data_IF_858611211308
#
_entry.id   IF_858611211308
#
_cell.length_a   1.000
_cell.length_b   1.000
_cell.length_c   1.000
_cell.angle_alpha   90.00
_cell.angle_beta   90.00
_cell.angle_gamma   90.00
#
_symmetry.space_group_name_H-M   'P 1'
#
loop_
_entity.id
_entity.type
_entity.pdbx_description
1 polymer ?
#
# COMPACT_ATOMS: atom_id res chain seq x y z
N UNK A 1 -32.19 -39.54 1.98
CA UNK A 1 -32.36 -37.66 2.89
C UNK A 1 -31.23 -36.83 2.84
N UNK A 2 -31.39 -35.74 2.15
CA UNK A 2 -30.41 -34.40 1.67
C UNK A 2 -30.34 -34.38 0.37
N UNK A 3 -31.46 -33.82 -0.10
CA UNK A 3 -31.82 -33.21 -1.40
C UNK A 3 -32.87 -32.37 -1.48
N UNK A 4 -32.82 -31.03 -0.08
CA UNK A 4 -33.74 -30.62 0.52
C UNK A 4 -32.62 -28.81 0.37
N UNK A 5 -31.95 -28.63 0.71
CA UNK A 5 -30.84 -27.42 0.80
C UNK A 5 -30.23 -26.76 -0.25
N UNK A 6 -30.90 -26.22 -1.38
CA UNK A 6 -30.01 -25.73 -2.44
C UNK A 6 -30.97 -24.66 -3.19
N UNK A 7 -32.29 -24.18 -2.37
CA UNK A 7 -32.96 -23.22 -2.76
C UNK A 7 -33.46 -22.23 -1.65
N UNK A 8 -32.63 -21.55 -1.35
CA UNK A 8 -32.66 -20.08 -0.42
C UNK A 8 -31.68 -18.94 -1.01
N UNK A 9 -31.94 -18.89 -2.35
CA UNK A 9 -32.64 -17.30 -2.78
C UNK A 9 -31.70 -16.15 -1.61
N UNK A 10 -30.74 -15.70 -2.27
CA UNK A 10 -30.53 -13.94 -2.00
C UNK A 10 -31.53 -13.40 -2.01
N UNK A 11 -31.93 -13.11 -1.05
CA UNK A 11 -33.03 -11.54 -0.54
C UNK A 11 -32.10 -10.37 0.07
N UNK A 12 -32.04 -9.72 -1.19
CA UNK A 12 -30.89 -8.18 -1.07
C UNK A 12 -31.64 -7.26 0.05
N UNK A 13 -32.20 -7.96 0.44
CA UNK A 13 -33.32 -6.42 1.60
C UNK A 13 -32.60 -6.88 2.97
N UNK A 14 -32.12 -7.73 3.22
CA UNK A 14 -31.22 -8.17 4.94
C UNK A 14 -30.14 -7.96 4.67
N UNK A 15 -29.74 -6.60 5.68
CA UNK A 15 -27.99 -6.31 5.76
C UNK A 15 -27.15 -7.68 5.97
N UNK A 16 -26.14 -7.54 5.67
CA UNK A 16 -25.43 -8.74 5.27
C UNK A 16 -25.04 -8.52 7.65
N UNK A 17 -24.95 -10.13 7.60
CA UNK A 17 -24.42 -10.33 8.81
C UNK A 17 -23.48 -9.92 9.60
N UNK A 18 -23.37 -9.02 10.63
CA UNK A 18 -22.47 -8.15 11.17
C UNK A 18 -21.20 -8.94 11.08
N UNK A 19 -20.25 -8.51 10.58
CA UNK A 19 -18.70 -9.76 10.89
C UNK A 19 -18.40 -9.04 12.33
N UNK A 20 -17.86 -10.56 13.06
CA UNK A 20 -17.82 -11.07 14.36
C UNK A 20 -16.11 -10.26 14.10
N UNK A 21 -15.95 -9.60 14.38
CA UNK A 21 -14.39 -9.00 14.69
C UNK A 21 -13.63 -9.63 15.84
N UNK A 22 -14.32 -10.79 16.29
CA UNK A 22 -13.45 -10.95 17.66
C UNK A 22 -12.73 -12.80 16.90
N UNK A 23 -11.36 -11.99 16.37
CA UNK A 23 -10.08 -12.73 16.14
C UNK A 23 -9.34 -12.83 17.83
N UNK A 24 -8.47 -13.64 18.01
CA UNK A 24 -9.11 -14.86 18.70
C UNK A 24 -10.02 -14.75 19.89
N UNK A 25 -11.12 -15.56 19.90
CA UNK A 25 -11.91 -15.61 21.44
C UNK A 25 -10.88 -15.90 22.52
N UNK A 26 -10.91 -14.84 23.68
CA UNK A 26 -10.21 -15.24 24.70
C UNK A 26 -10.57 -16.30 25.24
N UNK A 27 -11.40 -17.20 25.18
CA UNK A 27 -10.97 -18.56 25.86
C UNK A 27 -9.83 -19.47 24.40
N UNK A 28 -9.88 -19.30 23.52
CA UNK A 28 -8.45 -19.94 22.97
C UNK A 28 -7.20 -19.80 23.16
N UNK A 29 -7.22 -18.14 23.82
CA UNK A 29 -6.20 -17.37 24.55
C UNK A 29 -5.82 -18.06 25.60
N UNK A 30 -6.70 -18.39 26.58
CA UNK A 30 -6.93 -18.96 28.13
C UNK A 30 -6.31 -20.60 27.81
N UNK A 31 -7.27 -21.20 26.95
CA UNK A 31 -6.68 -22.49 26.89
C UNK A 31 -5.36 -22.72 26.14
N UNK A 32 -5.09 -22.29 25.14
CA UNK A 32 -3.25 -21.60 24.93
C UNK A 32 -2.59 -22.01 25.96
N UNK A 33 -2.77 -20.88 26.96
CA UNK A 33 -2.03 -20.54 28.53
C UNK A 33 -2.13 -21.82 29.31
N UNK A 34 -3.32 -22.22 29.51
CA UNK A 34 -3.50 -23.18 29.96
C UNK A 34 -2.86 -24.69 29.89
N UNK A 35 -2.85 -25.10 28.37
CA UNK A 35 -2.18 -26.00 27.78
C UNK A 35 -0.68 -25.53 27.76
N UNK A 36 0.05 -24.35 27.99
CA UNK A 36 1.16 -24.19 27.74
C UNK A 36 1.76 -24.41 29.45
N UNK A 37 0.82 -24.38 30.22
CA UNK A 37 1.45 -24.04 31.72
C UNK A 37 1.29 -25.85 31.93
N UNK A 38 0.73 -26.85 31.42
CA UNK A 38 0.20 -27.87 32.04
C UNK A 38 1.66 -28.82 31.58
N UNK A 39 2.51 -28.17 30.06
CA UNK A 39 3.18 -28.75 29.55
C UNK A 39 4.81 -28.14 30.68
N UNK A 40 4.65 -26.84 30.81
CA UNK A 40 5.76 -26.61 31.30
C UNK A 40 6.04 -27.39 33.05
N UNK A 41 4.33 -27.78 33.59
CA UNK A 41 4.87 -28.64 34.91
C UNK A 41 5.15 -30.21 34.43
N UNK A 42 4.76 -30.67 33.19
CA UNK A 42 5.08 -31.52 33.06
C UNK A 42 6.52 -31.62 32.81
N UNK A 43 6.91 -30.83 32.13
CA UNK A 43 8.46 -30.67 32.11
C UNK A 43 9.28 -30.73 33.22
N UNK A 44 8.92 -30.02 34.16
CA UNK A 44 9.34 -29.77 35.96
C UNK A 44 9.39 -30.95 36.51
N UNK A 45 8.45 -32.20 36.22
CA UNK A 45 7.99 -32.87 37.09
C UNK A 45 8.71 -34.13 36.00
N UNK A 46 9.32 -34.26 35.36
CA UNK A 46 10.07 -35.24 34.27
C UNK A 46 11.45 -34.96 34.79
N UNK A 47 11.87 -33.68 35.54
CA UNK A 47 13.25 -33.47 35.79
C UNK A 47 13.82 -33.97 37.50
N UNK A 48 12.32 -33.82 37.94
CA UNK A 48 12.36 -34.35 39.25
C UNK A 48 12.27 -35.69 39.93
N UNK A 49 11.78 -36.36 39.12
CA UNK A 49 11.50 -37.84 39.34
C UNK A 49 13.34 -38.77 38.61
N UNK A 50 13.65 -38.31 37.83
CA UNK A 50 15.34 -38.52 36.89
C UNK A 50 16.38 -38.33 37.70
N UNK A 51 16.58 -37.38 38.58
CA UNK A 51 18.13 -36.39 38.65
C UNK A 51 18.63 -36.84 40.29
N UNK A 52 18.57 -38.31 40.23
CA UNK A 52 19.40 -38.52 41.50
C UNK A 52 20.64 -39.04 40.71
N UNK A 53 20.71 -39.64 40.26
CA UNK A 53 22.05 -40.40 39.51
C UNK A 53 22.51 -40.04 38.53
N UNK A 54 23.29 -38.27 38.22
CA UNK A 54 24.42 -37.99 38.00
C UNK A 54 25.54 -37.18 38.37
N UNK A 55 25.87 -37.83 40.03
CA UNK A 55 27.22 -37.35 40.82
C UNK A 55 28.26 -37.89 40.16
N UNK A 56 28.60 -37.98 39.62
CA UNK A 56 30.37 -38.39 39.33
C UNK A 56 30.79 -37.16 39.81
N UNK A 57 31.50 -37.74 40.94
CA UNK A 57 32.15 -36.27 41.85
C UNK A 57 33.43 -36.55 41.20
N UNK A 58 33.21 -35.43 40.07
CA UNK A 58 34.16 -34.69 39.39
C UNK A 58 35.23 -33.97 40.54
N UNK A 59 36.55 -34.39 40.63
CA UNK A 59 37.21 -33.67 41.46
C UNK A 59 37.14 -32.08 41.48
N UNK A 60 36.97 -31.65 42.71
CA UNK A 60 36.75 -30.40 42.84
C UNK A 60 37.84 -29.35 42.39
N UNK A 61 37.70 -28.75 41.36
CA UNK A 61 38.31 -28.06 40.85
C UNK A 61 38.43 -26.58 41.30
N UNK A 62 39.58 -26.05 42.22
CA UNK A 62 39.69 -24.99 42.57
C UNK A 62 38.88 -24.18 42.22
N UNK A 63 38.07 -23.39 42.47
CA UNK A 63 37.12 -22.36 42.29
C UNK A 63 37.44 -20.90 42.49
N UNK A 64 38.08 -20.64 40.95
CA UNK A 64 38.99 -19.55 41.01
C UNK A 64 38.19 -18.32 40.28
N UNK A 65 37.47 -16.68 41.38
CA UNK A 65 36.98 -16.28 40.99
C UNK A 65 37.91 -15.01 40.12
N UNK A 66 37.36 -14.40 39.19
CA UNK A 66 37.99 -13.61 38.02
C UNK A 66 38.27 -12.28 38.74
N UNK A 67 37.65 -11.45 39.50
CA UNK A 67 37.72 -10.15 39.77
C UNK A 67 38.98 -11.03 41.81
N UNK A 68 38.36 -11.39 42.51
CA UNK A 68 40.16 -12.16 43.18
C UNK A 68 41.02 -11.80 42.58
N UNK A 69 41.15 -12.87 41.99
CA UNK A 69 42.21 -12.92 41.07
C UNK A 69 42.65 -11.71 40.62
N UNK A 70 42.02 -10.91 40.00
CA UNK A 70 42.54 -9.68 39.64
C UNK A 70 43.08 -8.19 40.73
N UNK A 71 42.88 -8.50 42.04
CA UNK A 71 42.90 -8.54 43.04
C UNK A 71 44.30 -8.44 43.49
N UNK A 72 44.77 -10.03 43.60
CA UNK A 72 45.72 -10.44 43.91
C UNK A 72 47.30 -10.14 43.08
N UNK A 73 46.46 -9.90 42.02
CA UNK A 73 47.75 -9.70 40.96
C UNK A 73 48.16 -8.36 41.07
N UNK A 74 46.96 -7.36 41.28
CA UNK A 74 47.62 -5.42 41.76
C UNK A 74 48.10 -6.09 42.88
N UNK A 75 47.61 -6.23 43.80
CA UNK A 75 48.20 -6.54 45.49
C UNK A 75 50.13 -6.63 45.03
N UNK A 76 50.44 -8.22 44.03
CA UNK A 76 51.65 -8.33 43.86
C UNK A 76 52.27 -7.25 43.06
N UNK A 77 51.53 -6.66 41.90
CA UNK A 77 52.58 -5.54 41.31
C UNK A 77 52.77 -4.33 42.36
N UNK A 78 52.05 -4.15 43.18
CA UNK A 78 52.13 -3.19 44.34
C UNK A 78 53.21 -3.65 45.24
N UNK A 79 53.42 -4.60 45.76
CA UNK A 79 54.38 -5.37 46.16
C UNK A 79 56.02 -5.29 45.39
N UNK A 80 55.92 -5.58 43.69
CA UNK A 80 56.94 -5.78 43.08
C UNK A 80 57.29 -3.36 43.09
N UNK A 81 56.32 -2.90 43.09
CA UNK A 81 57.09 -1.67 43.07
C UNK A 81 56.97 -1.18 44.48
N UNK A 82 57.21 -1.91 45.35
CA UNK A 82 58.10 -1.11 46.69
C UNK A 82 58.78 -2.05 47.05
N UNK A 83 59.17 -3.19 46.33
CA UNK A 83 60.87 -3.77 46.25
C UNK A 83 61.67 -3.15 45.40
N UNK A 84 61.11 -2.57 44.46
CA UNK A 84 61.79 -1.79 43.40
C UNK A 84 62.41 -0.63 44.13
N UNK A 85 61.52 0.39 45.38
CA UNK A 85 61.53 1.36 45.75
C UNK A 85 62.25 0.90 46.67
N UNK A 86 62.36 0.32 47.67
CA UNK A 86 63.19 -0.37 48.79
C UNK A 86 64.51 -0.92 48.22
N UNK A 87 64.68 -1.14 46.88
CA UNK A 87 66.25 -1.22 45.96
C UNK A 87 66.44 -0.08 45.75
N UNK A 88 66.00 0.89 45.22
CA UNK A 88 66.72 2.44 45.38
C UNK A 88 67.23 2.73 46.39
N UNK A 89 66.30 2.58 47.83
CA UNK A 89 66.56 3.37 49.08
C UNK A 89 67.85 2.50 49.31
N UNK A 90 68.38 1.35 49.65
CA UNK A 90 69.49 0.63 49.67
C UNK A 90 70.58 1.05 48.96
N UNK A 91 70.53 1.16 47.43
CA UNK A 91 71.15 1.74 46.74
C UNK A 91 71.96 2.95 47.00
N UNK A 92 70.74 3.76 47.65
CA UNK A 92 71.44 5.01 48.22
C UNK A 92 72.08 5.03 49.40
N UNK A 93 71.58 4.30 50.59
CA UNK A 93 72.19 3.74 51.55
C UNK A 93 73.63 3.60 51.83
N UNK A 94 73.77 2.70 50.55
CA UNK A 94 74.93 2.40 50.39
C UNK A 94 76.76 2.68 50.00
N UNK A 95 75.78 4.34 49.00
CA UNK A 95 76.83 5.54 48.57
C UNK A 95 76.93 6.43 49.90
N UNK A 96 76.00 6.29 50.69
CA UNK A 96 75.93 7.25 51.83
C UNK A 96 77.25 6.54 53.05
N UNK A 97 78.26 7.33 53.09
CA UNK A 97 79.66 6.69 53.92
C UNK A 97 78.60 6.21 55.46
N UNK A 98 79.33 4.86 55.74
CA UNK A 98 78.56 4.57 56.94
C UNK A 98 79.35 5.01 58.27
N UNK A 99 79.27 6.38 58.81
CA UNK A 99 80.04 6.33 59.38
C UNK A 99 79.20 7.12 60.68
N UNK A 100 77.92 6.88 60.45
CA UNK A 100 77.20 7.38 61.54
C UNK A 100 75.55 5.62 62.10
N UNK A 101 75.87 5.40 63.76
CA UNK A 101 75.21 4.47 64.18
C UNK A 101 73.39 4.51 63.37
N UNK A 102 73.32 5.41 63.59
CA UNK A 102 72.13 5.93 62.69
C UNK A 102 71.99 5.10 61.12
N UNK A 103 72.94 5.12 60.66
CA UNK A 103 72.69 4.88 59.23
C UNK A 103 72.89 2.68 59.48
N UNK A 104 73.35 2.29 60.02
CA UNK A 104 73.56 1.14 60.29
C UNK A 104 71.72 0.43 60.48
N UNK A 105 71.38 1.39 61.46
CA UNK A 105 69.79 0.85 62.16
C UNK A 105 69.05 1.34 60.90
N UNK A 106 69.39 2.31 59.92
CA UNK A 106 68.60 2.59 58.84
C UNK A 106 68.93 1.36 57.48
N UNK A 107 69.87 0.62 57.55
CA UNK A 107 70.36 -0.46 56.67
C UNK A 107 69.58 -1.49 57.36
N UNK A 108 69.36 -2.44 58.17
CA UNK A 108 68.95 -2.73 59.29
C UNK A 108 67.83 -3.10 58.95
N UNK A 109 66.76 -1.78 59.32
CA UNK A 109 65.38 -1.70 59.29
C UNK A 109 64.92 -1.64 57.62
N UNK A 110 65.42 -1.50 56.55
CA UNK A 110 65.34 -2.02 55.06
C UNK A 110 65.42 -3.04 54.71
N UNK A 111 66.50 -3.43 55.21
CA UNK A 111 66.91 -4.82 54.71
C UNK A 111 65.91 -5.30 55.55
N UNK A 112 65.75 -5.86 56.85
CA UNK A 112 63.96 -6.23 57.23
C UNK A 112 63.35 -6.16 56.09
N UNK A 113 62.72 -4.98 56.07
CA UNK A 113 61.48 -4.53 55.54
C UNK A 113 60.88 -5.13 53.91
N UNK A 114 62.98 -5.36 53.46
CA UNK A 114 63.05 -5.74 52.05
C UNK A 114 62.22 -7.21 52.08
N UNK A 115 62.71 -8.16 52.77
CA UNK A 115 62.64 -9.54 53.20
C UNK A 115 61.11 -9.90 53.16
N UNK A 116 60.41 -9.07 54.27
CA UNK A 116 58.94 -9.24 54.70
C UNK A 116 58.47 -8.50 53.53
N UNK A 117 58.82 -7.76 51.85
CA UNK A 117 58.29 -7.25 50.96
C UNK A 117 58.53 -8.89 49.95
N UNK A 118 59.34 -9.52 49.52
CA UNK A 118 60.09 -10.42 49.01
C UNK A 118 58.97 -11.34 49.36
N UNK A 119 58.99 -12.14 51.15
CA UNK A 119 58.30 -13.28 51.40
C UNK A 119 56.85 -12.86 50.94
N UNK A 120 56.31 -12.22 51.42
CA UNK A 120 54.93 -11.46 51.23
C UNK A 120 54.40 -11.76 49.50
N UNK A 121 55.61 -11.27 48.35
CA UNK A 121 55.48 -11.63 47.28
C UNK A 121 55.36 -12.71 46.51
N UNK A 122 56.58 -13.74 47.06
CA UNK A 122 56.47 -14.96 46.71
C UNK A 122 55.57 -15.60 47.12
N UNK A 123 54.75 -15.54 48.30
CA UNK A 123 53.69 -16.19 48.76
C UNK A 123 52.55 -16.01 47.50
N UNK A 124 52.45 -14.63 47.23
CA UNK A 124 51.53 -14.34 46.25
C UNK A 124 51.27 -15.17 44.76
N UNK A 125 52.67 -14.72 44.38
CA UNK A 125 53.11 -15.39 43.22
C UNK A 125 53.02 -16.95 43.47
N UNK A 126 53.00 -17.69 44.50
CA UNK A 126 52.76 -19.24 44.53
C UNK A 126 51.59 -19.39 44.29
N UNK A 127 50.63 -18.45 44.74
CA UNK A 127 49.40 -18.69 44.52
C UNK A 127 48.64 -18.21 42.86
N UNK A 128 49.13 -17.16 42.50
CA UNK A 128 48.78 -16.74 41.37
C UNK A 128 49.56 -17.66 39.91
N UNK A 129 50.65 -18.38 40.56
CA UNK A 129 51.91 -18.98 39.25
C UNK A 129 50.52 -20.30 39.33
N UNK A 130 49.91 -21.24 40.08
CA UNK A 130 49.03 -22.50 40.59
C UNK A 130 48.87 -22.69 39.08
N UNK A 131 49.70 -24.14 38.22
CA UNK A 131 49.34 -24.44 37.00
C UNK A 131 47.70 -24.47 37.05
N UNK A 132 46.73 -25.44 37.99
CA UNK A 132 45.68 -25.63 37.90
C UNK A 132 44.86 -24.78 38.11
N UNK A 133 44.89 -23.11 39.59
CA UNK A 133 44.30 -21.92 38.77
C UNK A 133 44.31 -21.50 37.94
N UNK A 134 45.56 -21.33 37.26
CA UNK A 134 45.53 -20.35 35.70
C UNK A 134 44.64 -21.37 34.54
N UNK A 135 45.13 -22.54 34.81
CA UNK A 135 43.82 -23.36 34.00
C UNK A 135 42.86 -23.09 33.86
N UNK A 136 41.89 -22.89 35.13
CA UNK A 136 40.56 -23.09 35.59
C UNK A 136 40.58 -21.06 35.25
N UNK A 137 40.97 -20.72 35.51
CA UNK A 137 41.13 -19.26 34.58
C UNK A 137 41.16 -18.74 33.21
N UNK A 138 41.85 -19.08 32.81
CA UNK A 138 41.81 -19.41 31.42
C UNK A 138 40.54 -19.68 30.55
N UNK A 139 40.16 -21.14 30.60
CA UNK A 139 38.61 -21.62 30.69
C UNK A 139 37.68 -20.11 31.27
N UNK A 140 37.50 -19.95 32.01
CA UNK A 140 36.44 -19.41 32.30
C UNK A 140 36.11 -18.10 32.00
N UNK A 141 37.40 -17.14 31.24
CA UNK A 141 38.13 -16.55 30.75
C UNK A 141 37.62 -16.40 28.92
N UNK A 142 38.13 -17.50 28.37
CA UNK A 142 37.12 -17.98 27.30
C UNK A 142 35.69 -18.25 26.78
N UNK A 143 35.13 -18.85 28.35
CA UNK A 143 34.03 -18.63 27.92
C UNK A 143 33.28 -16.89 28.24
N UNK A 144 33.58 -16.26 28.87
CA UNK A 144 33.38 -15.10 29.32
C UNK A 144 33.56 -14.33 28.01
N UNK A 145 34.83 -14.39 27.21
CA UNK A 145 34.77 -14.33 25.72
C UNK A 145 33.59 -14.47 24.30
N UNK A 146 33.60 -15.69 24.72
CA UNK A 146 32.58 -16.48 23.49
C UNK A 146 31.07 -15.98 23.75
N UNK A 147 31.27 -15.90 25.13
CA UNK A 147 29.60 -14.98 25.37
C UNK A 147 29.73 -13.68 24.88
N UNK A 148 30.49 -12.94 25.25
CA UNK A 148 31.01 -11.22 24.64
C UNK A 148 30.73 -11.75 23.35
N UNK A 149 31.23 -12.25 23.00
CA UNK A 149 31.43 -12.25 21.61
C UNK A 149 29.81 -12.67 20.30
N UNK A 150 29.80 -13.27 20.88
CA UNK A 150 28.01 -14.02 20.51
C UNK A 150 26.80 -12.96 20.86
N UNK A 151 26.92 -12.29 21.98
CA UNK A 151 26.09 -11.43 22.64
C UNK A 151 26.44 -9.48 21.41
N UNK A 152 27.69 -9.41 20.93
CA UNK A 152 28.01 -8.51 20.09
C UNK A 152 27.06 -8.46 18.76
N UNK A 153 27.28 -10.22 18.34
CA UNK A 153 26.46 -10.42 16.76
C UNK A 153 25.35 -10.62 17.29
N UNK A 154 24.84 -10.84 17.95
CA UNK A 154 23.32 -11.16 18.63
C UNK A 154 22.79 -9.47 18.38
N UNK A 155 23.51 -8.74 18.96
CA UNK A 155 23.12 -7.41 19.15
C UNK A 155 23.28 -6.62 17.38
N UNK A 156 24.13 -6.59 16.75
CA UNK A 156 24.39 -6.53 15.44
C UNK A 156 23.32 -6.88 14.70
N UNK A 157 23.02 -8.02 14.66
CA UNK A 157 21.82 -8.76 13.95
C UNK A 157 20.45 -8.07 14.38
N UNK A 158 20.33 -7.86 15.47
CA UNK A 158 18.71 -7.33 16.12
C UNK A 158 19.11 -5.86 15.78
N UNK A 159 19.97 -4.61 15.40
CA UNK A 159 19.78 -3.74 15.17
C UNK A 159 20.05 -3.45 13.45
N UNK A 160 20.48 -4.50 13.26
CA UNK A 160 20.04 -4.41 11.21
C UNK A 160 18.73 -4.72 10.78
N UNK A 161 18.09 -5.65 11.46
CA UNK A 161 16.64 -5.96 11.39
C UNK A 161 15.83 -5.15 11.89
N UNK A 162 16.32 -4.00 13.09
CA UNK A 162 15.38 -2.85 13.40
C UNK A 162 15.27 -2.05 12.38
N UNK A 163 16.78 -1.67 11.67
CA UNK A 163 17.06 -0.76 10.63
C UNK A 163 16.32 -0.68 9.75
N UNK A 164 15.93 -2.64 9.04
CA UNK A 164 15.33 -3.15 7.98
C UNK A 164 13.66 -3.30 7.76
N UNK A 165 13.47 -2.89 9.12
CA UNK A 165 12.03 -3.28 9.85
C UNK A 165 11.14 -1.10 9.49
N UNK A 166 12.20 -0.46 10.16
CA UNK A 166 12.50 0.88 9.78
C UNK A 166 12.35 1.94 8.48
N UNK A 167 13.26 0.87 7.62
CA UNK A 167 12.98 1.35 6.13
C UNK A 167 11.69 0.62 5.21
N UNK A 168 11.48 -0.05 5.82
CA UNK A 168 10.20 -1.09 4.99
C UNK A 168 8.82 -0.15 5.59
N UNK A 169 9.16 0.10 6.66
CA UNK A 169 7.87 1.32 7.22
C UNK A 169 7.80 2.81 7.06
N UNK A 170 8.95 3.22 6.16
CA UNK A 170 8.99 4.33 5.48
C UNK A 170 8.37 3.77 4.77
N UNK A 171 9.03 3.40 3.21
CA UNK A 171 8.33 2.85 2.17
C UNK A 171 6.92 2.59 2.18
N UNK A 172 6.85 1.73 2.93
CA UNK A 172 4.94 1.83 3.20
C UNK A 172 4.25 2.47 3.65
N UNK A 173 4.81 4.19 4.36
CA UNK A 173 4.43 5.38 4.31
C UNK A 173 4.59 6.12 3.45
N UNK A 174 5.23 6.12 2.31
CA UNK A 174 5.78 6.48 1.09
C UNK A 174 4.77 6.32 -0.27
N UNK A 175 4.40 5.18 -0.12
CA UNK A 175 3.18 4.30 -0.85
C UNK A 175 1.51 4.34 -0.49
N UNK A 176 1.61 4.87 0.51
CA UNK A 176 0.51 5.51 1.27
C UNK A 176 0.06 6.87 0.84
N UNK A 177 0.92 7.71 0.92
CA UNK A 177 0.86 9.12 0.94
C UNK A 177 0.89 9.61 -0.28
N UNK A 178 1.63 8.56 -1.30
CA UNK A 178 1.74 8.62 -2.97
C UNK A 178 0.23 8.56 -3.21
N UNK A 179 -0.21 7.53 -2.45
CA UNK A 179 -1.78 6.40 -2.94
C UNK A 179 -2.97 7.53 -2.71
N UNK A 180 -2.52 8.91 -1.08
CA UNK A 180 -3.31 9.48 -0.96
C UNK A 180 -3.48 10.36 -1.52
N UNK A 181 -2.14 11.01 -2.20
CA UNK A 181 -2.13 12.08 -3.41
C UNK A 181 -2.54 11.77 -4.60
N UNK A 182 -2.32 10.77 -4.88
CA UNK A 182 -3.14 10.76 -6.19
C UNK A 182 -5.29 10.31 -6.08
N UNK A 183 -5.29 9.74 -5.02
CA UNK A 183 -6.72 9.91 -4.62
C UNK A 183 -7.52 11.48 -4.34
N UNK A 184 -6.49 12.30 -3.74
CA UNK A 184 -7.26 13.54 -3.49
C UNK A 184 -7.07 14.17 -4.83
N UNK A 185 -5.91 14.00 -5.98
CA UNK A 185 -5.93 14.81 -7.47
C UNK A 185 -7.01 14.34 -8.16
N UNK A 186 -7.62 12.90 -7.79
CA UNK A 186 -8.85 12.57 -8.75
C UNK A 186 -10.20 12.77 -7.90
N UNK A 187 -9.78 12.82 -6.71
CA UNK A 187 -11.21 13.67 -6.12
C UNK A 187 -11.01 15.29 -6.69
N UNK A 188 -10.06 15.62 -6.39
CA UNK A 188 -10.18 17.52 -7.17
C UNK A 188 -11.19 17.31 -8.68
N UNK A 189 -10.18 16.70 -9.32
CA UNK A 189 -10.43 16.32 -10.82
C UNK A 189 -12.17 15.87 -11.07
N UNK A 190 -12.50 15.32 -10.56
CA UNK A 190 -14.21 14.57 -10.22
C UNK A 190 -14.94 15.90 -9.83
N UNK A 191 -14.40 16.83 -8.46
CA UNK A 191 -15.06 18.03 -8.24
C UNK A 191 -15.28 19.36 -9.12
N UNK A 192 -14.05 19.32 -9.88
CA UNK A 192 -14.05 20.47 -11.26
C UNK A 192 -14.22 19.74 -12.09
N UNK A 193 -14.66 18.72 -12.10
CA UNK A 193 -15.35 18.32 -13.82
C UNK A 193 -17.11 17.97 -13.33
N UNK A 194 -17.44 18.58 -12.20
CA UNK A 194 -19.13 18.17 -11.39
C UNK A 194 -19.26 19.79 -11.65
N UNK A 195 -18.23 20.78 -11.16
CA UNK A 195 -18.17 22.36 -10.79
C UNK A 195 -18.58 22.71 -12.74
N UNK A 196 -17.35 22.37 -13.50
CA UNK A 196 -17.68 22.54 -15.18
C UNK A 196 -19.34 22.13 -15.60
N UNK A 197 -19.69 20.82 -15.25
CA UNK A 197 -21.13 20.49 -15.77
C UNK A 197 -22.22 21.31 -15.15
N UNK A 198 -21.81 21.67 -14.17
CA UNK A 198 -23.13 22.91 -13.17
C UNK A 198 -22.87 24.15 -13.99
N UNK A 199 -21.79 24.73 -14.11
CA UNK A 199 -21.69 25.69 -14.74
C UNK A 199 -22.12 25.81 -16.38
N UNK A 200 -22.17 24.86 -17.16
CA UNK A 200 -22.51 24.50 -18.24
C UNK A 200 -24.27 24.35 -18.13
N UNK A 201 -24.59 23.54 -17.02
CA UNK A 201 -26.22 23.63 -16.96
C UNK A 201 -26.50 25.31 -16.88
N UNK A 202 -25.78 25.76 -16.10
CA UNK A 202 -26.33 26.98 -16.01
C UNK A 202 -26.84 27.93 -17.11
N UNK A 203 -25.58 27.79 -17.97
CA UNK A 203 -25.84 27.97 -19.28
C UNK A 203 -26.40 27.90 -19.63
N UNK A 204 -26.92 26.69 -19.84
CA UNK A 204 -28.04 26.11 -20.80
C UNK A 204 -29.49 27.18 -20.20
N UNK A 205 -29.53 26.99 -18.97
CA UNK A 205 -30.78 27.76 -18.45
C UNK A 205 -30.74 28.92 -19.02
N UNK A 206 -30.05 30.19 -18.62
CA UNK A 206 -29.78 31.24 -19.85
C UNK A 206 -30.59 31.61 -21.14
N UNK A 207 -29.37 30.43 -21.59
CA UNK A 207 -29.97 30.74 -23.04
C UNK A 207 -31.18 30.00 -23.44
N UNK A 208 -32.04 29.09 -22.32
CA UNK A 208 -33.40 29.16 -22.49
C UNK A 208 -34.30 29.94 -22.14
N UNK A 209 -33.57 30.89 -21.20
CA UNK A 209 -34.50 32.22 -20.92
C UNK A 209 -34.62 33.48 -22.34
N UNK A 210 -33.00 33.31 -22.96
CA UNK A 210 -32.46 34.34 -24.01
C UNK A 210 -33.59 33.79 -25.17
N UNK A 211 -33.81 32.65 -25.18
CA UNK A 211 -34.31 31.88 -26.25
C UNK A 211 -35.86 32.31 -25.83
N UNK A 212 -36.84 32.23 -24.81
CA UNK A 212 -38.10 32.74 -24.38
C UNK A 212 -38.66 34.19 -24.51
N UNK A 213 -37.16 34.84 -24.26
CA UNK A 213 -37.17 36.13 -24.56
C UNK A 213 -37.46 36.72 -25.82
N UNK A 214 -36.42 36.17 -26.90
CA UNK A 214 -36.69 37.11 -28.25
C UNK A 214 -38.29 36.18 -29.07
N UNK A 215 -38.34 34.76 -28.72
CA UNK A 215 -39.99 34.61 -28.62
C UNK A 215 -40.83 35.42 -28.63
N UNK A 216 -40.85 35.62 -27.02
CA UNK A 216 -42.13 36.89 -26.47
C UNK A 216 -41.51 38.30 -27.26
N UNK A 217 -40.84 38.79 -28.03
CA UNK A 217 -40.78 39.85 -28.75
C UNK A 217 -40.94 39.23 -30.00
N UNK A 218 -40.77 38.79 -30.75
CA UNK A 218 -40.83 38.00 -31.66
C UNK A 218 -42.73 38.38 -32.16
N UNK A 219 -43.81 37.74 -30.94
CA UNK A 219 -44.94 38.08 -30.76
C UNK A 219 -45.44 39.02 -30.52
N UNK A 220 -44.60 39.85 -29.76
CA UNK A 220 -45.05 41.36 -29.60
C UNK A 220 -45.08 42.49 -30.61
N UNK A 221 -44.13 41.99 -31.69
CA UNK A 221 -43.98 42.63 -33.55
C UNK A 221 -45.24 41.40 -34.48
N UNK A 222 -45.43 40.64 -34.03
CA UNK A 222 -46.57 39.79 -34.66
C UNK A 222 -47.66 41.07 -34.56
N UNK A 223 -48.02 41.29 -33.31
CA UNK A 223 -48.95 41.98 -32.69
C UNK A 223 -49.26 43.27 -33.14
N UNK A 224 -48.02 43.77 -33.17
CA UNK A 224 -48.13 45.10 -33.59
C UNK A 224 -48.42 45.46 -34.77
N UNK A 225 -47.69 44.39 -35.92
CA UNK A 225 -48.11 44.53 -37.17
C UNK A 225 -49.94 44.60 -37.39
N UNK A 226 -49.95 43.60 -36.57
CA UNK A 226 -51.78 42.87 -36.82
C UNK A 226 -52.52 44.00 -36.29
N UNK A 227 -52.14 44.79 -35.23
CA UNK A 227 -52.77 46.67 -34.94
C UNK A 227 -52.53 47.40 -35.52
N UNK A 228 -51.35 47.65 -36.70
CA UNK A 228 -50.83 48.60 -37.19
C UNK A 228 -52.16 48.41 -38.82
N UNK A 229 -52.06 46.82 -39.02
CA UNK A 229 -52.87 46.53 -40.45
C UNK A 229 -54.48 46.82 -39.66
N UNK A 230 -55.01 46.59 -38.67
CA UNK A 230 -55.79 47.14 -38.16
C UNK A 230 -56.42 48.45 -38.44
N UNK A 231 -55.60 49.17 -38.03
CA UNK A 231 -55.34 51.13 -38.11
C UNK A 231 -55.46 51.49 -39.72
N UNK A 232 -54.85 50.67 -40.53
CA UNK A 232 -55.00 51.12 -41.74
C UNK A 232 -56.29 50.79 -42.33
N UNK A 233 -56.66 49.66 -42.10
CA UNK A 233 -58.11 49.13 -42.71
C UNK A 233 -59.06 49.90 -42.23
N UNK A 234 -59.18 50.70 -41.10
CA UNK A 234 -59.91 51.26 -40.37
C UNK A 234 -59.56 52.78 -41.27
N UNK A 235 -59.05 53.51 -41.23
CA UNK A 235 -57.95 54.58 -42.25
C UNK A 235 -58.70 54.45 -43.29
N UNK A 236 -58.46 53.41 -44.12
CA UNK A 236 -59.02 53.47 -45.60
C UNK A 236 -60.69 53.30 -45.95
N UNK A 237 -61.20 52.85 -44.91
CA UNK A 237 -62.26 52.49 -44.71
C UNK A 237 -63.74 54.28 -44.14
N UNK A 238 -62.68 55.12 -43.64
CA UNK A 238 -63.41 56.20 -43.33
C UNK A 238 -63.04 57.18 -44.24
N UNK A 239 -62.23 57.09 -44.89
CA UNK A 239 -62.51 57.91 -46.45
C UNK A 239 -61.12 59.29 -46.66
N UNK A 240 -60.49 58.98 -45.59
CA UNK A 240 -59.56 60.22 -45.16
C UNK A 240 -58.34 59.81 -46.01
N UNK A 241 -58.29 60.20 -47.43
CA UNK A 241 -57.08 60.38 -48.35
C UNK A 241 -56.56 61.57 -48.30
N UNK A 242 -54.95 61.23 -47.44
CA UNK A 242 -54.31 62.05 -47.39
C UNK A 242 -52.92 61.64 -48.40
N UNK A 243 -53.10 62.80 -49.03
CA UNK A 243 -51.88 63.20 -49.79
C UNK A 243 -51.10 63.12 -50.01
N UNK A 244 -50.16 61.85 -48.97
CA UNK A 244 -48.92 61.76 -48.48
C UNK A 244 -48.44 60.60 -48.41
N UNK A 245 -48.91 59.49 -49.57
CA UNK A 245 -48.68 58.45 -49.79
C UNK A 245 -47.33 57.54 -49.04
N UNK A 246 -47.58 56.31 -48.67
CA UNK A 246 -46.75 55.31 -48.73
C UNK A 246 -45.60 55.65 -47.72
N UNK A 247 -44.92 56.33 -47.86
CA UNK A 247 -43.63 56.75 -47.06
C UNK A 247 -43.72 56.66 -45.25
N UNK A 248 -44.48 57.13 -44.90
CA UNK A 248 -44.68 56.32 -43.71
C UNK A 248 -44.90 54.96 -43.33
N UNK A 249 -45.60 54.15 -44.05
CA UNK A 249 -45.83 53.26 -44.28
C UNK A 249 -45.01 52.17 -44.17
N UNK A 250 -43.86 52.17 -45.89
CA UNK A 250 -42.66 51.62 -45.79
C UNK A 250 -42.02 51.97 -45.00
N UNK A 251 -41.80 52.91 -43.85
CA UNK A 251 -40.60 53.22 -43.36
C UNK A 251 -41.12 52.36 -41.84
N UNK A 252 -41.98 52.07 -41.74
CA UNK A 252 -42.85 51.21 -40.25
C UNK A 252 -42.61 50.12 -40.96
N UNK A 253 -42.61 48.90 -42.10
CA UNK A 253 -42.24 48.09 -42.63
C UNK A 253 -41.13 47.70 -42.75
N UNK A 254 -40.34 48.83 -43.37
CA UNK A 254 -39.09 48.03 -43.01
C UNK A 254 -38.41 48.07 -41.58
N UNK A 255 -38.27 49.24 -40.55
CA UNK A 255 -38.39 49.57 -39.75
C UNK A 255 -38.45 48.13 -38.73
N UNK A 256 -39.88 47.77 -38.43
CA UNK A 256 -40.05 46.52 -37.99
C UNK A 256 -39.93 45.12 -38.73
N UNK A 257 -39.70 45.45 -39.87
CA UNK A 257 -38.84 44.20 -40.38
C UNK A 257 -37.56 43.77 -40.07
N UNK A 258 -36.60 44.74 -40.01
CA UNK A 258 -35.13 44.87 -39.56
C UNK A 258 -35.36 43.98 -38.21
N UNK A 259 -36.18 44.75 -37.55
CA UNK A 259 -36.09 44.31 -35.79
C UNK A 259 -36.72 43.15 -36.01
N UNK A 260 -37.30 42.92 -36.51
CA UNK A 260 -37.86 40.89 -36.55
C UNK A 260 -36.67 40.17 -37.27
N UNK A 261 -35.82 40.42 -38.40
CA UNK A 261 -34.84 39.60 -38.60
C UNK A 261 -33.77 39.76 -37.86
N UNK A 262 -33.38 40.52 -37.22
CA UNK A 262 -32.57 40.90 -35.85
C UNK A 262 -32.96 40.11 -34.28
N UNK A 263 -33.96 40.16 -34.04
CA UNK A 263 -34.92 38.69 -33.57
C UNK A 263 -34.80 37.39 -34.30
N UNK A 264 -35.38 37.09 -34.93
CA UNK A 264 -35.44 35.60 -35.84
C UNK A 264 -33.95 35.23 -35.88
N UNK A 265 -32.83 36.37 -35.97
CA UNK A 265 -31.22 35.79 -36.12
C UNK A 265 -30.66 35.39 -34.22
N UNK A 266 -31.03 36.61 -33.26
CA UNK A 266 -30.37 36.31 -32.36
C UNK A 266 -31.71 35.18 -31.73
N UNK A 267 -32.96 34.69 -31.98
CA UNK A 267 -33.31 32.87 -32.11
C UNK A 267 -32.99 32.06 -32.20
N UNK A 268 -32.35 32.23 -33.29
CA UNK A 268 -31.36 30.75 -34.62
C UNK A 268 -30.44 30.69 -33.48
N UNK A 269 -29.41 31.96 -33.06
CA UNK A 269 -28.08 31.47 -32.51
C UNK A 269 -28.16 30.72 -30.99
N UNK A 270 -29.30 31.23 -30.40
CA UNK A 270 -29.83 30.43 -28.94
C UNK A 270 -29.91 29.02 -29.30
N UNK A 271 -31.00 28.93 -30.39
CA UNK A 271 -31.22 27.07 -30.61
C UNK A 271 -29.80 26.50 -31.09
N UNK A 272 -28.80 27.13 -31.61
CA UNK A 272 -27.61 26.24 -32.19
C UNK A 272 -26.98 26.35 -30.98
N UNK A 273 -27.12 27.16 -29.96
CA UNK A 273 -26.48 27.43 -28.82
C UNK A 273 -26.75 26.33 -27.93
N UNK A 274 -28.15 26.48 -27.41
CA UNK A 274 -29.06 25.19 -27.31
C UNK A 274 -28.41 23.88 -27.35
N UNK A 275 -28.72 23.62 -28.99
CA UNK A 275 -28.09 22.15 -29.20
C UNK A 275 -26.79 21.79 -28.78
N UNK A 276 -26.02 22.55 -29.16
CA UNK A 276 -24.67 22.37 -28.81
C UNK A 276 -24.38 22.41 -27.08
N UNK A 277 -24.62 23.05 -26.44
CA UNK A 277 -24.73 22.67 -24.95
C UNK A 277 -25.33 21.36 -24.64
N UNK A 278 -26.54 21.02 -25.29
CA UNK A 278 -26.88 19.67 -25.09
C UNK A 278 -26.16 18.52 -25.20
N UNK A 279 -25.47 18.80 -26.59
CA UNK A 279 -24.70 17.44 -26.79
C UNK A 279 -23.41 17.68 -25.95
N UNK A 280 -22.85 18.47 -25.78
CA UNK A 280 -21.87 18.56 -24.86
C UNK A 280 -21.87 17.93 -23.67
N UNK A 281 -23.37 18.13 -23.13
CA UNK A 281 -24.00 17.61 -21.46
C UNK A 281 -24.35 16.44 -21.68
N UNK A 282 -24.83 16.06 -22.93
CA UNK A 282 -25.16 14.33 -23.04
C UNK A 282 -23.62 13.48 -23.40
N UNK A 283 -22.99 14.23 -24.37
CA UNK A 283 -21.51 13.63 -23.68
C UNK A 283 -20.70 13.18 -22.67
N UNK A 284 -20.93 14.18 -21.64
CA UNK A 284 -20.25 14.30 -20.37
C UNK A 284 -21.26 13.48 -19.17
N UNK A 285 -22.41 13.21 -19.34
CA UNK A 285 -23.38 12.63 -18.30
C UNK A 285 -22.42 11.45 -17.67
N UNK A 286 -22.59 11.15 -16.76
CA UNK A 286 -22.27 10.05 -16.00
C UNK A 286 -22.76 8.76 -16.45
N UNK A 287 -24.21 9.07 -16.74
CA UNK A 287 -25.29 7.60 -17.16
C UNK A 287 -24.89 6.82 -18.33
N UNK A 288 -24.38 8.52 -19.39
CA UNK A 288 -23.80 8.05 -20.92
C UNK A 288 -22.48 7.33 -21.29
N UNK A 289 -21.24 7.74 -20.13
CA UNK A 289 -20.81 7.78 -20.21
C UNK A 289 -19.97 5.78 -20.08
N UNK A 290 -20.94 4.91 -19.18
CA UNK A 290 -20.86 3.78 -18.48
C UNK A 290 -21.71 3.05 -19.43
N UNK A 291 -23.09 3.88 -20.27
CA UNK A 291 -23.52 2.91 -21.29
C UNK A 291 -22.98 3.23 -22.62
N UNK A 292 -21.92 3.75 -22.76
CA UNK A 292 -21.12 3.70 -24.10
C UNK A 292 -19.97 2.92 -23.76
N UNK A 293 -19.20 2.90 -22.65
CA UNK A 293 -17.97 2.07 -22.26
C UNK A 293 -19.00 0.49 -22.35
N UNK A 294 -20.27 0.17 -21.69
CA UNK A 294 -20.58 -0.89 -21.90
C UNK A 294 -20.74 -1.66 -23.07
N UNK A 295 -21.47 -0.14 -24.14
CA UNK A 295 -21.86 -0.49 -25.43
C UNK A 295 -20.62 -1.04 -26.18
N UNK A 296 -19.47 -0.32 -25.91
CA UNK A 296 -17.89 -0.58 -26.53
C UNK A 296 -17.37 -2.10 -26.24
N UNK A 297 -17.89 -2.33 -25.30
CA UNK A 297 -17.59 -3.76 -24.54
C UNK A 297 -18.49 -4.80 -24.97
N UNK A 298 -19.85 -4.40 -25.19
CA UNK A 298 -20.74 -5.55 -25.99
C UNK A 298 -20.07 -5.48 -27.16
N UNK A 299 -19.76 -4.33 -27.97
CA UNK A 299 -19.26 -4.31 -29.18
C UNK A 299 -18.09 -5.58 -29.89
N UNK A 300 -16.76 -4.92 -28.89
CA UNK A 300 -15.90 -6.37 -28.98
C UNK A 300 -16.01 -7.21 -28.70
N UNK A 301 -16.92 -7.56 -27.17
CA UNK A 301 -16.72 -8.96 -27.25
C UNK A 301 -18.12 -9.51 -28.07
N UNK A 302 -19.11 -9.06 -28.22
CA UNK A 302 -20.23 -9.72 -29.49
C UNK A 302 -20.24 -9.62 -30.92
N UNK A 303 -19.80 -8.72 -31.48
CA UNK A 303 -19.58 -7.87 -32.52
C UNK A 303 -20.61 -7.08 -32.26
N UNK A 304 -21.04 -6.16 -33.77
CA UNK A 304 -22.18 -5.13 -33.73
C UNK A 304 -23.66 -6.11 -33.66
N UNK A 305 -24.56 -5.48 -33.25
CA UNK A 305 -25.72 -6.70 -32.48
C UNK A 305 -26.65 -6.20 -33.73
N UNK A 306 -26.44 -5.41 -34.66
CA UNK A 306 -27.33 -5.46 -35.83
C UNK A 306 -26.66 -5.77 -37.00
N UNK A 307 -25.30 -6.48 -36.74
CA UNK A 307 -24.69 -7.93 -37.62
C UNK A 307 -25.44 -8.68 -37.30
N UNK A 308 -25.72 -9.64 -36.10
CA UNK A 308 -26.38 -10.45 -35.88
C UNK A 308 -27.62 -10.85 -36.38
N UNK A 309 -28.66 -9.87 -36.43
CA UNK A 309 -30.10 -10.29 -36.55
C UNK A 309 -30.22 -9.94 -38.33
N UNK A 310 -29.07 -9.35 -39.13
CA UNK A 310 -28.68 -9.62 -40.39
C UNK A 310 -28.26 -10.80 -41.10
N UNK A 311 -27.89 -11.32 -40.21
CA UNK A 311 -26.89 -12.55 -40.90
C UNK A 311 -27.46 -14.11 -40.77
N UNK A 312 -28.46 -14.10 -40.31
CA UNK A 312 -29.70 -15.08 -39.70
C UNK A 312 -30.72 -15.44 -41.11
N UNK A 313 -30.24 -15.30 -42.19
CA UNK A 313 -31.47 -15.39 -43.52
C UNK A 313 -30.76 -16.85 -43.38
N UNK A 314 -32.23 -17.66 -43.74
CA UNK A 314 -32.56 -18.68 -44.55
C UNK A 314 -32.30 -19.89 -44.35
N UNK A 315 -31.14 -20.21 -43.29
CA UNK A 315 -31.57 -21.67 -42.05
C UNK A 315 -30.46 -21.11 -41.62
N UNK A 316 -31.61 -20.60 -40.20
CA UNK A 316 -31.07 -20.53 -38.88
C UNK A 316 -30.21 -22.07 -38.06
N UNK A 317 -30.95 -22.93 -38.46
CA UNK A 317 -30.33 -24.39 -37.37
C UNK A 317 -28.93 -24.78 -38.10
N UNK A 318 -28.40 -24.63 -39.28
CA UNK A 318 -26.84 -25.04 -39.79
C UNK A 318 -25.67 -23.55 -39.25
N UNK A 319 -26.52 -22.59 -38.92
CA UNK A 319 -25.53 -21.28 -38.46
C UNK A 319 -25.73 -21.41 -37.11
N UNK A 320 -26.69 -21.81 -36.23
CA UNK A 320 -26.76 -22.21 -34.69
C UNK A 320 -25.59 -23.26 -34.87
N UNK A 321 -25.61 -24.79 -35.39
CA UNK A 321 -24.80 -25.75 -35.27
C UNK A 321 -23.76 -25.22 -35.37
N UNK A 322 -23.17 -24.57 -36.17
CA UNK A 322 -21.75 -24.11 -36.62
C UNK A 322 -21.19 -23.26 -35.47
N UNK A 323 -21.87 -22.44 -35.03
CA UNK A 323 -21.92 -21.71 -33.59
C UNK A 323 -21.63 -22.43 -32.86
N UNK A 324 -22.42 -23.24 -32.27
CA UNK A 324 -22.59 -24.65 -31.71
C UNK A 324 -21.52 -25.56 -31.40
N UNK A 325 -20.78 -26.10 -32.53
CA UNK A 325 -19.78 -26.77 -33.02
C UNK A 325 -18.28 -25.77 -32.46
N UNK A 326 -18.59 -24.39 -33.03
CA UNK A 326 -16.99 -23.60 -32.67
C UNK A 326 -17.28 -23.45 -31.06
N UNK A 327 -17.77 -23.68 -30.35
CA UNK A 327 -18.10 -23.58 -28.60
C UNK A 327 -17.55 -25.03 -28.61
N UNK A 328 -17.99 -25.85 -28.66
CA UNK A 328 -17.93 -27.35 -28.07
C UNK A 328 -16.61 -27.65 -28.11
N UNK A 329 -15.75 -27.00 -29.32
CA UNK A 329 -13.92 -26.92 -28.83
C UNK A 329 -13.80 -26.61 -27.81
N UNK A 330 -14.46 -25.89 -27.24
CA UNK A 330 -13.75 -24.98 -25.96
C UNK A 330 -14.57 -25.96 -24.64
N UNK A 331 -15.69 -26.74 -25.01
CA UNK A 331 -16.12 -27.81 -23.96
C UNK A 331 -15.68 -28.95 -23.61
N UNK A 332 -14.94 -29.39 -24.46
CA UNK A 332 -14.06 -30.83 -24.53
C UNK A 332 -12.85 -30.85 -24.28
N UNK A 333 -12.02 -32.08 -23.34
CA UNK A 333 -10.77 -31.68 -22.87
C UNK A 333 -10.57 -32.89 -24.62
N UNK A 334 -9.84 -32.21 -25.28
CA UNK A 334 -8.80 -32.89 -26.46
C UNK A 334 -7.88 -33.91 -25.63
N UNK A 335 -8.39 -35.19 -25.09
CA UNK A 335 -7.43 -36.27 -24.94
C UNK A 335 -7.79 -37.25 -25.99
N UNK A 336 -7.06 -37.38 -27.09
CA UNK A 336 -7.33 -38.56 -27.81
C UNK A 336 -6.36 -39.40 -27.62
N UNK A 337 -5.35 -39.69 -26.39
CA UNK A 337 -4.63 -40.75 -26.36
C UNK A 337 -4.71 -41.30 -24.38
N UNK A 338 -5.43 -40.80 -24.02
CA UNK A 338 -5.42 -41.70 -22.04
C UNK A 338 -6.51 -42.12 -22.00
N UNK A 339 -6.52 -43.87 -21.29
CA UNK A 339 -7.87 -44.52 -21.41
C UNK A 339 -7.29 -44.26 -19.22
N UNK A 340 -8.17 -42.37 -18.49
CA UNK A 340 -8.69 -43.20 -17.67
C UNK A 340 -9.40 -42.23 -17.22
N UNK A 341 -10.63 -42.51 -16.28
CA UNK A 341 -11.91 -41.92 -16.06
C UNK A 341 -11.92 -40.82 -15.22
N UNK A 342 -11.39 -39.22 -15.86
CA UNK A 342 -11.70 -38.06 -14.88
C UNK A 342 -13.02 -37.46 -15.18
N UNK A 343 -14.18 -37.37 -14.32
CA UNK A 343 -14.83 -35.98 -14.89
C UNK A 343 -14.64 -34.80 -15.35
N UNK A 344 -14.50 -34.50 -16.52
CA UNK A 344 -14.03 -33.27 -17.13
C UNK A 344 -14.88 -32.09 -17.15
N UNK A 345 -15.85 -31.72 -16.50
CA UNK A 345 -16.60 -30.28 -16.95
C UNK A 345 -15.40 -29.26 -17.87
N UNK A 346 -15.65 -28.81 -18.75
CA UNK A 346 -15.33 -27.42 -19.71
C UNK A 346 -13.81 -26.56 -18.85
N UNK A 347 -12.77 -27.02 -19.79
CA UNK A 347 -11.40 -26.28 -19.81
C UNK A 347 -11.69 -25.07 -20.06
N UNK A 348 -12.45 -24.35 -20.20
CA UNK A 348 -12.81 -22.44 -20.03
C UNK A 348 -13.62 -22.29 -18.16
N UNK A 349 -12.46 -21.89 -17.40
CA UNK A 349 -13.07 -21.45 -16.53
C UNK A 349 -14.51 -20.48 -16.72
N UNK A 350 -15.26 -20.66 -15.99
CA UNK A 350 -16.69 -19.34 -15.80
C UNK A 350 -16.01 -17.99 -16.09
N UNK A 351 -16.36 -17.42 -17.10
CA UNK A 351 -15.59 -15.86 -16.95
C UNK A 351 -14.58 -15.57 -18.28
N UNK A 352 -13.56 -16.76 -18.77
CA UNK A 352 -12.70 -16.61 -20.01
C UNK A 352 -13.37 -16.54 -21.57
N UNK A 353 -13.37 -15.41 -21.87
CA UNK A 353 -13.70 -15.99 -23.30
C UNK A 353 -12.63 -15.17 -23.87
N UNK A 354 -11.59 -16.49 -24.60
CA UNK A 354 -10.55 -16.45 -25.03
C UNK A 354 -10.65 -15.50 -26.50
N UNK A 355 -9.94 -14.37 -26.74
CA UNK A 355 -10.48 -13.83 -27.97
C UNK A 355 -9.92 -14.54 -29.38
N UNK A 356 -9.97 -14.11 -30.73
CA UNK A 356 -10.27 -15.22 -31.48
C UNK A 356 -8.23 -14.46 -31.79
N UNK A 357 -7.60 -15.68 -32.51
CA UNK A 357 -6.42 -15.39 -33.05
C UNK A 357 -5.80 -13.99 -33.60
N UNK A 358 -6.52 -13.35 -34.31
CA UNK A 358 -6.43 -12.35 -35.01
C UNK A 358 -7.83 -11.46 -34.57
N UNK A 359 -7.44 -10.92 -33.70
CA UNK A 359 -8.27 -9.51 -33.03
C UNK A 359 -8.96 -8.31 -33.62
N UNK A 360 -9.76 -8.20 -34.02
CA UNK A 360 -9.87 -6.48 -34.24
C UNK A 360 -9.27 -5.81 -33.28
N UNK A 361 -9.12 -4.39 -34.41
CA UNK A 361 -8.38 -3.38 -33.91
C UNK A 361 -8.76 -2.93 -32.90
N UNK A 362 -10.00 -2.78 -32.03
CA UNK A 362 -10.50 -2.24 -31.10
C UNK A 362 -9.92 -3.07 -30.05
N UNK A 363 -9.35 -4.29 -30.14
CA UNK A 363 -9.05 -4.61 -28.71
C UNK A 363 -7.89 -4.10 -28.42
N UNK A 364 -6.84 -3.90 -29.41
CA UNK A 364 -5.33 -3.13 -29.33
C UNK A 364 -5.24 -2.45 -28.12
N UNK A 365 -6.14 -1.78 -27.69
CA UNK A 365 -6.02 -0.65 -26.75
C UNK A 365 -6.53 -1.69 -25.06
N UNK A 366 -6.75 -2.70 -25.14
CA UNK A 366 -6.69 -3.80 -23.80
C UNK A 366 -5.39 -4.75 -23.82
N UNK A 367 -4.81 -4.81 -24.87
CA UNK A 367 -3.61 -5.93 -24.64
C UNK A 367 -2.65 -4.59 -23.72
N UNK A 368 -2.53 -5.60 -22.78
CA UNK A 368 -1.37 -5.68 -21.52
C UNK A 368 -0.40 -5.84 -22.54
N UNK A 369 0.81 -4.85 -22.03
CA UNK A 369 1.64 -4.71 -23.14
C UNK A 369 3.05 -6.16 -22.14
N UNK A 370 3.03 -7.22 -23.04
CA UNK A 370 3.59 -8.40 -22.33
C UNK A 370 5.10 -7.91 -21.77
N UNK A 371 5.55 -6.91 -23.42
CA UNK A 371 7.10 -6.52 -23.46
C UNK A 371 7.23 -5.71 -21.75
N UNK A 372 6.56 -5.01 -21.54
CA UNK A 372 6.46 -3.87 -20.07
C UNK A 372 6.47 -4.77 -19.07
N UNK A 373 5.96 -5.75 -19.10
CA UNK A 373 6.11 -6.94 -17.86
C UNK A 373 7.30 -7.54 -17.93
N UNK A 374 7.69 -8.34 -18.63
CA UNK A 374 9.18 -8.35 -19.07
C UNK A 374 10.32 -7.93 -18.66
N UNK A 375 10.08 -6.83 -19.19
CA UNK A 375 11.30 -5.79 -18.86
C UNK A 375 11.36 -5.55 -17.32
N UNK A 376 10.44 -5.39 -16.70
CA UNK A 376 10.23 -4.98 -15.34
C UNK A 376 11.00 -6.66 -14.86
N UNK A 377 10.56 -7.92 -15.06
CA UNK A 377 10.64 -9.03 -14.56
C UNK A 377 12.16 -9.68 -15.02
N UNK A 378 13.31 -8.94 -15.05
CA UNK A 378 14.71 -9.04 -15.90
C UNK A 378 15.04 -8.11 -15.18
N UNK A 379 15.10 -6.89 -14.29
CA UNK A 379 15.16 -5.92 -14.06
C UNK A 379 15.04 -5.98 -12.43
N UNK A 380 14.67 -7.02 -12.08
CA UNK A 380 14.91 -8.21 -10.71
C UNK A 380 15.80 -8.79 -10.68
#
# INVERSE_FOLDING_TARGET
MYAQQATVLCDLTVPPPAIDDSFPHVKLLEQLSEADAQLVEQFLDSRTVGSSDCSKSRPSEPSVDIPEYRSDLREALLLLASLKQSKIVLDELLTSSPDTESDAIGWNMETERTEQIKELLSAKLSTLEDPARTRVLKRKLAVRRKKRNWQKRRNLRLAEDRKKLLADREKRQQEIAAWEAEWRKRLEQEQAAREELAAKSAILADVRWRKARAKRYLRRFEKTIQLHDQRTMIDETDGANTDGGNIPEERFQRSIGSLIDEWKKKLSDCVKEEKRLKDELARRSTGNESRRRENRWRKALFGDASASLNRIGRNPLDEFVKVRRAWDVYALPNNTDQPHPVSQGSAVPFGWVKPPDDPLPEWLSYRVNREAKRAISIAR
#
